data_IF_265505121626
#
_entry.id   IF_265505121626
#
_cell.length_a   1.000
_cell.length_b   1.000
_cell.length_c   1.000
_cell.angle_alpha   90.00
_cell.angle_beta   90.00
_cell.angle_gamma   90.00
#
_symmetry.space_group_name_H-M   'P 1'
#
loop_
_entity.id
_entity.type
_entity.pdbx_description
1 polymer ?
#
# COMPACT_ATOMS: atom_id res chain seq x y z
N UNK A 1 0.46 23.54 13.89
CA UNK A 1 1.24 22.75 12.81
C UNK A 1 1.18 21.57 13.09
N UNK A 2 0.52 20.32 12.26
CA UNK A 2 1.22 19.01 12.76
C UNK A 2 2.81 19.08 12.49
N UNK A 3 3.51 18.39 12.54
CA UNK A 3 5.25 17.98 12.71
C UNK A 3 4.90 17.39 11.51
N UNK A 4 5.20 17.77 10.47
CA UNK A 4 5.14 17.16 9.17
C UNK A 4 5.80 15.40 9.72
N UNK A 5 5.73 14.62 9.77
CA UNK A 5 6.38 13.16 10.24
C UNK A 5 6.85 12.90 8.98
N UNK A 6 8.22 13.30 8.81
CA UNK A 6 8.69 12.58 7.60
C UNK A 6 8.79 11.44 7.55
N UNK A 7 8.27 10.79 6.66
CA UNK A 7 8.16 9.04 6.02
C UNK A 7 9.71 8.50 6.81
N UNK A 8 9.26 7.71 7.91
CA UNK A 8 10.08 6.44 8.39
C UNK A 8 10.48 5.89 7.38
N UNK A 9 11.68 5.47 7.06
CA UNK A 9 12.03 4.21 6.13
C UNK A 9 12.14 2.93 7.17
N UNK A 10 12.08 2.03 6.76
CA UNK A 10 11.80 0.34 7.46
C UNK A 10 12.20 0.02 6.80
N UNK A 11 13.67 -0.95 7.76
CA UNK A 11 13.63 -2.16 7.03
C UNK A 11 12.99 -3.56 6.78
N UNK A 12 13.06 -3.88 5.80
CA UNK A 12 11.55 -4.62 5.65
C UNK A 12 11.53 -6.17 6.34
N UNK A 13 12.87 -6.68 6.21
CA UNK A 13 13.75 -7.61 6.50
C UNK A 13 13.53 -7.92 8.10
N UNK A 14 13.30 -6.91 8.99
CA UNK A 14 13.47 -6.60 10.18
C UNK A 14 12.12 -6.37 11.04
N UNK A 15 11.44 -7.37 11.49
CA UNK A 15 10.25 -7.00 12.22
C UNK A 15 9.96 -6.19 13.21
N UNK A 16 11.08 -6.29 14.04
CA UNK A 16 11.29 -5.28 15.31
C UNK A 16 10.69 -3.88 14.78
N UNK A 17 11.35 -3.50 13.15
CA UNK A 17 11.54 -2.11 12.85
C UNK A 17 10.16 -1.17 12.21
N UNK A 18 9.61 -2.12 12.28
CA UNK A 18 7.97 -1.99 11.92
C UNK A 18 7.27 -1.00 12.95
N UNK A 19 6.84 -0.12 12.16
CA UNK A 19 5.60 0.74 13.07
C UNK A 19 4.70 -0.05 13.63
N UNK A 20 4.06 0.35 14.68
CA UNK A 20 2.73 -0.39 15.63
C UNK A 20 1.83 -0.25 14.74
N UNK A 21 0.95 -1.65 15.46
CA UNK A 21 -0.33 -2.13 14.18
C UNK A 21 -1.30 -0.71 14.51
N UNK A 22 -1.20 -0.10 15.47
CA UNK A 22 -2.32 1.24 15.38
C UNK A 22 -1.99 2.41 14.57
N UNK A 23 -0.49 2.64 14.06
CA UNK A 23 0.05 3.44 13.54
C UNK A 23 -0.28 3.41 12.24
N UNK A 24 -0.48 2.29 11.48
CA UNK A 24 -0.71 1.66 10.47
C UNK A 24 -2.29 1.45 10.20
N UNK A 25 -2.69 1.33 11.25
CA UNK A 25 -4.40 0.89 11.26
C UNK A 25 -4.31 -0.31 10.32
N UNK A 26 -3.81 -1.06 11.18
CA UNK A 26 -3.95 -2.50 11.01
C UNK A 26 -3.90 -3.39 11.57
N UNK A 27 -4.63 -4.78 12.18
CA UNK A 27 -5.13 -5.49 13.51
C UNK A 27 -3.56 -6.55 13.04
N UNK A 28 -3.27 -6.98 13.98
CA UNK A 28 -2.00 -7.80 14.33
C UNK A 28 -1.80 -9.16 12.68
N UNK A 29 -2.93 -9.68 12.25
CA UNK A 29 -2.73 -10.83 11.31
C UNK A 29 -3.12 -9.63 10.50
N UNK A 30 -3.42 -8.76 9.24
CA UNK A 30 -3.14 -7.87 8.39
C UNK A 30 -2.14 -7.92 8.55
N UNK A 31 -1.35 -6.67 9.94
CA UNK A 31 0.47 -6.38 9.57
C UNK A 31 1.25 -7.56 9.01
N UNK A 32 0.98 -9.14 10.13
CA UNK A 32 1.80 -10.06 9.43
C UNK A 32 1.75 -9.75 7.69
N UNK A 33 0.34 -10.29 7.55
CA UNK A 33 -0.16 -10.36 5.54
C UNK A 33 0.68 -9.36 5.07
N UNK A 34 0.58 -7.92 5.47
CA UNK A 34 1.46 -7.04 4.99
C UNK A 34 2.77 -7.07 4.80
N UNK A 35 3.55 -7.39 5.99
CA UNK A 35 4.61 -7.66 5.69
C UNK A 35 5.54 -8.95 4.64
N UNK A 36 4.57 -10.22 5.13
CA UNK A 36 4.94 -11.25 4.24
C UNK A 36 4.83 -10.70 2.90
N UNK A 37 3.85 -10.14 2.06
CA UNK A 37 3.50 -9.87 0.88
C UNK A 37 4.74 -8.48 0.65
N UNK A 38 5.33 -8.21 1.14
CA UNK A 38 6.92 -7.18 0.79
C UNK A 38 7.70 -7.77 1.18
N UNK A 39 7.89 -8.86 1.62
CA UNK A 39 9.24 -9.00 1.90
C UNK A 39 9.56 -10.77 1.20
N UNK A 40 8.54 -11.76 0.88
CA UNK A 40 9.04 -12.71 -0.08
C UNK A 40 8.30 -12.00 -1.32
N UNK A 41 9.12 -13.25 -2.73
CA UNK A 41 9.10 -12.98 -3.74
C UNK A 41 6.84 -13.23 -4.34
N UNK A 42 6.40 -14.60 -3.53
CA UNK A 42 5.38 -14.98 -3.80
C UNK A 42 4.36 -15.31 -2.58
N UNK A 43 3.35 -14.70 -2.23
CA UNK A 43 2.63 -14.45 -0.60
C UNK A 43 0.78 -15.08 -0.97
N UNK A 44 0.32 -16.07 -0.21
CA UNK A 44 -1.15 -16.13 -0.35
C UNK A 44 -1.87 -15.35 0.72
N UNK A 45 -2.48 -14.54 0.47
CA UNK A 45 -2.85 -13.96 2.02
C UNK A 45 -4.85 -14.42 2.13
N UNK A 46 -5.14 -15.55 2.88
CA UNK A 46 -6.41 -16.17 3.24
C UNK A 46 -6.95 -15.42 4.64
N UNK A 47 -8.19 -15.67 4.03
CA UNK A 47 -9.09 -15.10 5.48
C UNK A 47 -10.85 -15.78 5.56
N UNK A 48 -11.54 -15.75 6.31
CA UNK A 48 -12.90 -15.37 5.83
C UNK A 48 -13.77 -14.28 5.13
N UNK A 49 -14.45 -14.16 5.20
CA UNK A 49 -15.67 -12.97 4.56
C UNK A 49 -15.48 -11.78 5.75
N UNK A 50 -14.96 -10.66 5.90
CA UNK A 50 -15.28 -9.36 6.75
C UNK A 50 -14.25 -9.42 7.30
N UNK A 51 -13.01 -9.69 7.01
CA UNK A 51 -11.94 -10.13 7.23
C UNK A 51 -10.99 -8.83 7.32
N UNK A 52 -10.85 -7.95 6.13
CA UNK A 52 -10.25 -7.00 5.63
C UNK A 52 -9.68 -7.01 4.71
N UNK A 53 -9.91 -8.34 3.64
CA UNK A 53 -8.64 -9.19 2.78
C UNK A 53 -7.94 -7.87 2.00
N UNK A 54 -9.36 -6.59 1.37
CA UNK A 54 -9.02 -5.91 0.24
C UNK A 54 -8.59 -4.88 0.70
N UNK A 55 -9.10 -4.72 2.04
CA UNK A 55 -7.90 -3.50 2.70
C UNK A 55 -7.29 -3.72 2.90
N UNK A 56 -6.06 -5.05 3.17
CA UNK A 56 -5.16 -5.55 2.96
C UNK A 56 -4.46 -5.22 1.68
N UNK A 57 -4.99 -5.79 0.63
CA UNK A 57 -4.51 -5.77 -0.88
C UNK A 57 -4.44 -4.38 -1.24
N UNK A 58 -4.97 -3.60 -1.05
CA UNK A 58 -4.82 -2.43 -1.26
C UNK A 58 -3.46 -1.69 -0.37
N UNK A 59 -3.98 -1.83 1.10
CA UNK A 59 -2.60 -1.07 1.74
C UNK A 59 -1.28 -2.01 1.10
N UNK A 60 -1.21 -2.86 0.46
CA UNK A 60 0.25 -3.75 -0.32
C UNK A 60 0.44 -2.82 -1.48
N UNK A 61 -0.48 -2.83 -2.32
CA UNK A 61 -0.52 -1.35 -3.75
C UNK A 61 -0.15 -0.24 -3.49
N UNK A 62 -0.46 0.43 -2.29
CA UNK A 62 0.16 1.64 -1.80
C UNK A 62 1.60 1.49 -1.08
N UNK A 63 1.64 0.76 -0.74
CA UNK A 63 3.22 0.41 -0.04
C UNK A 63 4.25 0.42 -1.21
N UNK A 64 3.34 -0.76 -1.91
CA UNK A 64 4.44 -0.69 -3.25
C UNK A 64 4.43 0.21 -4.39
N UNK A 65 3.58 1.48 -4.52
CA UNK A 65 3.65 2.63 -5.07
C UNK A 65 4.86 3.91 -4.72
N UNK A 66 4.58 3.74 -3.34
CA UNK A 66 5.02 4.44 -2.75
C UNK A 66 6.22 4.41 -2.72
N UNK A 67 6.87 2.78 -2.37
CA UNK A 67 8.63 2.68 -2.79
C UNK A 67 9.04 2.20 -4.17
N UNK A 68 8.54 2.66 -4.98
CA UNK A 68 8.53 2.05 -6.25
C UNK A 68 10.08 2.13 -6.80
N UNK A 69 10.85 3.49 -6.45
CA UNK A 69 11.90 3.64 -6.70
C UNK A 69 13.03 2.37 -6.27
N UNK A 70 12.39 2.10 -4.99
CA UNK A 70 13.24 1.02 -4.61
C UNK A 70 13.45 -0.79 -5.42
N UNK A 71 12.11 -0.96 -5.88
CA UNK A 71 12.25 -2.42 -6.67
C UNK A 71 11.85 -2.58 -8.07
N UNK A 72 11.33 -1.23 -9.02
CA UNK A 72 11.23 -0.93 -10.24
C UNK A 72 12.12 0.43 -10.65
N UNK A 73 13.71 -0.13 -11.10
CA UNK A 73 15.26 0.37 -10.83
C UNK A 73 14.81 1.38 -12.66
N UNK A 74 14.01 0.49 -13.21
CA UNK A 74 13.48 1.19 -14.96
C UNK A 74 12.32 2.08 -14.93
N UNK A 75 11.42 1.99 -14.08
CA UNK A 75 10.24 3.17 -13.32
C UNK A 75 9.31 2.55 -14.93
N UNK A 76 9.06 1.53 -15.52
CA UNK A 76 8.46 1.37 -15.97
C UNK A 76 7.58 0.20 -16.34
N UNK A 77 7.94 -0.59 -15.06
CA UNK A 77 7.28 -1.87 -15.14
C UNK A 77 6.15 -1.62 -14.28
N UNK A 78 4.74 -1.93 -15.02
CA UNK A 78 3.38 -1.73 -14.69
C UNK A 78 3.07 -2.88 -12.75
N UNK A 79 2.02 -2.77 -12.42
CA UNK A 79 1.18 -3.51 -11.81
C UNK A 79 0.29 -3.92 -12.38
N UNK A 80 0.30 -5.36 -12.64
CA UNK A 80 -1.29 -6.24 -12.90
C UNK A 80 -2.00 -6.57 -11.66
N UNK A 81 -3.01 -6.37 -11.33
CA UNK A 81 -4.04 -6.17 -10.70
C UNK A 81 -5.48 -7.29 -11.61
N UNK A 82 -5.59 -8.56 -10.79
CA UNK A 82 -6.30 -9.61 -11.35
C UNK A 82 -7.64 -10.12 -10.49
N UNK A 83 -8.73 -9.77 -10.81
CA UNK A 83 -9.98 -10.19 -10.15
C UNK A 83 -11.08 -11.07 -10.87
N UNK A 84 -11.51 -11.73 -10.24
CA UNK A 84 -12.22 -12.87 -10.56
C UNK A 84 -13.44 -12.53 -11.56
N UNK A 85 -14.27 -10.93 -10.83
CA UNK A 85 -15.07 -10.35 -12.12
C UNK A 85 -15.06 -9.09 -12.12
N UNK A 86 -15.51 -8.22 -13.06
CA UNK A 86 -15.02 -6.73 -13.27
C UNK A 86 -15.38 -5.63 -12.18
N UNK A 87 -16.54 -6.49 -11.29
CA UNK A 87 -17.19 -5.93 -10.16
C UNK A 87 -16.24 -5.71 -8.95
N UNK A 88 -15.70 -6.97 -8.72
CA UNK A 88 -14.71 -6.99 -8.01
C UNK A 88 -13.43 -6.04 -7.98
N UNK A 89 -12.71 -6.10 -9.26
CA UNK A 89 -11.83 -4.94 -10.09
C UNK A 89 -11.88 -3.82 -9.40
N UNK A 90 -13.06 -3.25 -10.21
CA UNK A 90 -13.49 -2.06 -9.34
C UNK A 90 -13.50 -1.56 -8.32
N UNK A 91 -14.24 -2.29 -7.70
CA UNK A 91 -14.54 -2.06 -6.12
C UNK A 91 -12.61 -2.21 -5.60
N UNK A 92 -11.68 -2.84 -5.78
CA UNK A 92 -10.54 -2.99 -5.49
C UNK A 92 -9.94 -1.80 -5.80
N UNK A 93 -10.00 -1.35 -7.04
CA UNK A 93 -9.37 -0.21 -8.08
C UNK A 93 -9.84 1.13 -7.09
N UNK A 94 -11.12 1.08 -7.10
CA UNK A 94 -12.07 2.51 -5.79
C UNK A 94 -10.82 2.50 -4.82
N UNK A 95 -10.77 1.54 -4.30
CA UNK A 95 -10.05 1.11 -2.43
C UNK A 95 -8.46 1.87 -3.07
N UNK A 96 -7.83 1.36 -3.96
CA UNK A 96 -6.72 1.88 -4.32
C UNK A 96 -6.43 3.12 -4.68
N UNK A 97 -7.43 4.10 -5.45
CA UNK A 97 -7.18 5.17 -5.71
C UNK A 97 -8.13 6.01 -4.44
N UNK A 98 -8.58 5.76 -3.81
CA UNK A 98 -8.90 6.48 -2.71
C UNK A 98 -7.56 6.69 -1.40
N UNK A 99 -7.13 5.81 -1.57
CA UNK A 99 -5.43 5.84 -0.22
C UNK A 99 -4.85 7.21 -1.02
N UNK A 100 -4.73 6.48 -2.47
CA UNK A 100 -3.86 7.15 -3.06
C UNK A 100 -4.55 8.82 -3.10
N UNK A 101 -5.62 9.12 -3.14
CA UNK A 101 -6.02 10.86 -3.59
C UNK A 101 -5.56 11.08 -1.69
N UNK A 102 -6.36 10.39 -0.55
CA UNK A 102 -6.10 11.17 0.58
C UNK A 102 -4.14 11.28 0.43
N UNK A 103 -3.75 10.67 0.36
CA UNK A 103 -2.36 11.04 0.51
C UNK A 103 -2.06 12.26 -0.97
N UNK A 104 -2.37 12.43 -1.83
CA UNK A 104 -2.11 13.90 -2.42
C UNK A 104 -2.79 14.44 -2.05
N UNK A 105 -3.56 14.72 -1.39
CA UNK A 105 -4.72 15.42 -0.41
C UNK A 105 -3.49 16.12 0.67
N UNK A 106 -2.52 15.26 1.21
CA UNK A 106 -1.91 15.64 2.73
C UNK A 106 -1.03 16.06 1.80
N UNK A 107 -0.08 15.88 0.69
CA UNK A 107 1.08 16.73 0.42
C UNK A 107 0.49 17.83 -0.27
N UNK A 108 -0.19 17.95 -0.87
CA UNK A 108 -1.00 19.34 -1.36
C UNK A 108 -0.86 20.37 -0.55
N UNK A 109 -1.49 20.42 1.00
CA UNK A 109 -1.70 20.53 2.29
C UNK A 109 -0.29 20.72 2.74
N UNK A 110 1.05 20.24 2.57
CA UNK A 110 2.40 20.34 3.12
C UNK A 110 2.92 20.96 2.19
N UNK A 111 2.49 21.18 1.20
CA UNK A 111 3.14 21.82 -0.19
C UNK A 111 4.27 21.09 -1.04
N UNK A 112 4.11 19.88 -0.77
CA UNK A 112 4.73 18.85 -1.55
C UNK A 112 4.50 18.51 -2.90
N UNK A 113 5.06 18.42 -3.54
CA UNK A 113 5.03 18.14 -4.99
C UNK A 113 4.58 16.53 -5.26
N UNK A 114 3.32 17.24 -5.89
CA UNK A 114 2.16 16.02 -6.76
C UNK A 114 3.13 15.45 -7.44
N UNK A 115 3.30 14.11 -7.12
CA UNK A 115 3.74 12.83 -7.96
C UNK A 115 2.38 12.08 -8.81
N UNK A 116 3.16 12.23 -10.25
CA UNK A 116 1.96 11.59 -10.93
C UNK A 116 1.91 10.07 -11.12
N UNK A 117 0.88 9.72 -10.36
CA UNK A 117 0.49 8.01 -10.37
C UNK A 117 -0.07 7.25 -11.62
N UNK A 118 0.67 7.91 -12.86
CA UNK A 118 -0.18 7.30 -14.26
C UNK A 118 -0.25 5.80 -14.41
N UNK A 119 0.11 5.05 -13.37
CA UNK A 119 0.31 3.68 -13.79
C UNK A 119 -0.44 2.66 -12.90
N UNK A 120 -1.53 3.17 -12.19
CA UNK A 120 -2.61 2.33 -11.89
C UNK A 120 -3.66 1.83 -12.93
N UNK A 121 -3.54 0.48 -13.85
CA UNK A 121 -4.41 0.24 -14.71
C UNK A 121 -4.84 -0.65 -13.83
#
# INVERSE_FOLDING_TARGET
VPKSTKAKKVPVLVPEAWPSVESLRLNTSQLEALRTAVSTEFSVIQGPPGTGKTYVGAKIVQCLLDNRRKWDLSKTSPMLMVCYTNHALDQFLEKVMEFLQKKRSLELAEGLKVRNYKHVI
#
